data_IF_734481447301
#
_entry.id   IF_734481447301
#
_cell.length_a   1.000
_cell.length_b   1.000
_cell.length_c   1.000
_cell.angle_alpha   90.00
_cell.angle_beta   90.00
_cell.angle_gamma   90.00
#
_symmetry.space_group_name_H-M   'P 1'
#
loop_
_entity.id
_entity.type
_entity.pdbx_description
1 polymer ?
#
# COMPACT_ATOMS: atom_id res chain seq x y z
N UNK A 1 6.19 -4.56 -11.04
CA UNK A 1 5.18 -4.87 -10.25
C UNK A 1 6.17 -5.95 -8.67
N UNK A 2 5.12 -5.44 -7.24
CA UNK A 2 5.21 -5.92 -6.21
C UNK A 2 4.72 -7.27 -5.98
N UNK A 3 5.04 -7.72 -5.10
CA UNK A 3 4.19 -8.93 -4.42
C UNK A 3 3.33 -8.35 -3.73
N UNK A 4 2.31 -8.69 -3.29
CA UNK A 4 1.21 -8.57 -2.51
C UNK A 4 0.28 -9.18 -2.45
N UNK A 5 -0.07 -9.78 -1.00
CA UNK A 5 -0.62 -10.82 -0.17
C UNK A 5 -2.23 -10.29 -1.04
N UNK A 6 -3.24 -11.46 -1.56
CA UNK A 6 -4.59 -11.51 -1.81
C UNK A 6 -5.37 -10.25 -1.08
N UNK A 7 -5.61 -10.93 0.06
CA UNK A 7 -6.05 -9.77 1.05
C UNK A 7 -6.39 -8.60 1.25
N UNK A 8 -4.70 -8.10 1.07
CA UNK A 8 -4.76 -7.03 0.81
C UNK A 8 -4.69 -6.07 -0.69
N UNK A 9 -4.35 -7.12 -1.41
CA UNK A 9 -4.33 -6.83 -3.17
C UNK A 9 -5.91 -6.55 -3.27
N UNK A 10 -7.11 -7.28 -2.99
CA UNK A 10 -8.35 -6.88 -3.33
C UNK A 10 -8.97 -6.74 -1.89
N UNK A 11 -10.43 -6.55 -2.46
CA UNK A 11 -11.65 -6.24 -1.07
C UNK A 11 -12.37 -7.49 -0.57
N UNK A 12 -12.33 -8.55 -0.17
CA UNK A 12 -12.57 -9.77 0.56
C UNK A 12 -13.66 -9.58 1.28
N UNK A 13 -14.64 -9.82 1.54
CA UNK A 13 -15.64 -9.45 2.91
C UNK A 13 -15.59 -10.31 3.86
N UNK A 14 -15.02 -9.51 4.94
CA UNK A 14 -14.74 -10.20 6.76
C UNK A 14 -13.15 -10.39 6.47
N UNK A 15 -12.61 -9.78 5.46
CA UNK A 15 -11.19 -9.18 5.78
C UNK A 15 -10.61 -9.00 6.74
N UNK A 16 -9.75 -8.53 8.06
CA UNK A 16 -9.24 -8.01 8.62
C UNK A 16 -8.10 -6.81 7.99
N UNK A 17 -7.73 -7.23 6.96
CA UNK A 17 -6.45 -6.75 6.22
C UNK A 17 -7.50 -5.08 5.90
N UNK A 18 -6.80 -3.96 5.42
CA UNK A 18 -6.86 -3.10 4.32
C UNK A 18 -6.62 -3.30 3.09
N UNK A 19 -7.33 -3.19 2.47
CA UNK A 19 -7.92 -3.37 0.84
C UNK A 19 -7.26 -2.11 0.11
N UNK A 20 -5.60 -2.35 -0.62
CA UNK A 20 -5.51 -1.58 -1.38
C UNK A 20 -6.57 -0.98 -2.43
N UNK A 21 -7.75 -1.83 -3.31
CA UNK A 21 -8.01 -1.89 -3.83
C UNK A 21 -9.46 -0.86 -3.38
N UNK A 22 -9.70 -0.80 -2.58
CA UNK A 22 -10.53 0.13 -1.99
C UNK A 22 -10.26 1.12 -1.43
N UNK A 23 -9.03 1.52 -1.47
CA UNK A 23 -8.08 2.59 -1.18
C UNK A 23 -8.46 3.44 -3.09
N UNK A 24 -7.62 2.90 -3.70
CA UNK A 24 -7.94 2.84 -5.61
C UNK A 24 -9.66 3.36 -6.11
N UNK A 25 -10.25 2.88 -5.32
CA UNK A 25 -11.71 3.17 -5.89
C UNK A 25 -12.58 4.53 -5.15
N UNK A 26 -11.89 4.65 -3.58
CA UNK A 26 -11.70 5.97 -3.40
C UNK A 26 -11.08 7.31 -4.02
N UNK A 27 -9.45 6.84 -4.72
CA UNK A 27 -9.12 7.95 -5.31
C UNK A 27 -9.53 8.03 -6.12
N UNK A 28 -10.60 7.20 -7.21
CA UNK A 28 -11.47 7.29 -8.22
C UNK A 28 -12.58 8.05 -8.28
N UNK A 29 -13.10 8.17 -7.27
CA UNK A 29 -13.98 8.42 -7.02
C UNK A 29 -13.89 9.96 -6.58
N UNK A 30 -12.94 10.70 -5.53
CA UNK A 30 -12.85 11.94 -4.95
C UNK A 30 -11.24 12.35 -5.64
N UNK A 31 -10.61 11.99 -7.05
CA UNK A 31 -9.54 12.06 -7.25
C UNK A 31 -8.88 13.85 -6.34
N UNK A 32 -9.31 14.35 -6.12
CA UNK A 32 -9.04 16.13 -5.82
C UNK A 32 -8.63 15.98 -4.27
N UNK A 33 -8.86 14.95 -3.94
CA UNK A 33 -8.84 14.70 -2.04
C UNK A 33 -7.23 13.99 -1.69
N UNK A 34 -6.63 13.58 -3.15
CA UNK A 34 -5.52 12.59 -2.89
C UNK A 34 -4.38 13.13 -3.76
N UNK A 35 -3.97 14.57 -3.14
CA UNK A 35 -2.98 15.75 -3.91
C UNK A 35 -1.42 14.70 -3.57
N UNK A 36 -0.63 14.47 -4.31
CA UNK A 36 0.70 13.83 -4.29
C UNK A 36 0.68 12.99 -3.68
N UNK A 37 -0.28 11.61 -4.32
CA UNK A 37 -0.33 9.97 -3.81
C UNK A 37 1.26 9.58 -4.19
N UNK A 38 1.89 9.10 -3.34
CA UNK A 38 2.72 8.09 -3.29
C UNK A 38 2.50 6.84 -2.31
N UNK A 39 3.28 5.58 -3.16
CA UNK A 39 3.16 4.51 -2.05
C UNK A 39 4.46 4.08 -1.92
N UNK A 40 5.45 4.04 -0.46
CA UNK A 40 6.37 3.73 -0.18
C UNK A 40 6.21 2.10 0.17
N UNK A 41 7.65 0.98 -0.34
CA UNK A 41 7.41 -0.41 0.04
C UNK A 41 8.67 -0.44 0.90
N UNK A 42 8.44 -0.91 2.19
CA UNK A 42 8.91 -1.29 3.16
C UNK A 42 9.31 -2.79 3.05
N UNK A 43 10.72 -3.23 2.84
CA UNK A 43 11.08 -4.56 2.90
C UNK A 43 11.67 -4.95 3.93
N UNK A 44 12.08 -6.27 4.67
CA UNK A 44 12.91 -6.60 5.70
C UNK A 44 14.67 -6.57 5.18
N UNK A 45 15.49 -6.42 5.97
CA UNK A 45 16.60 -6.80 5.63
C UNK A 45 17.17 -8.22 5.23
N UNK A 46 17.80 -8.28 3.83
CA UNK A 46 17.80 -9.94 3.70
C UNK A 46 18.05 -10.24 4.78
N UNK A 47 17.92 -11.48 5.00
CA UNK A 47 18.08 -13.00 5.90
C UNK A 47 18.74 -13.85 5.09
N UNK A 48 20.19 -14.06 4.36
CA UNK A 48 20.46 -14.93 3.47
C UNK A 48 21.23 -14.21 1.98
N UNK A 49 21.78 -15.51 1.37
CA UNK A 49 22.25 -15.03 0.36
C UNK A 49 21.23 -13.75 -0.62
N UNK A 50 22.51 -12.53 -0.95
CA UNK A 50 21.51 -11.88 -1.46
C UNK A 50 20.44 -11.95 -2.37
N UNK A 51 19.59 -11.82 -1.65
CA UNK A 51 18.11 -11.61 -2.63
C UNK A 51 17.95 -10.45 -3.38
N UNK A 52 18.01 -10.32 -5.10
CA UNK A 52 17.81 -9.77 -5.36
C UNK A 52 16.46 -8.61 -5.54
N UNK A 53 16.45 -7.38 -5.02
CA UNK A 53 15.51 -6.68 -4.50
C UNK A 53 13.99 -6.76 -5.39
N UNK A 54 14.26 -7.54 -6.77
CA UNK A 54 13.42 -8.02 -7.33
C UNK A 54 12.40 -9.21 -7.00
N UNK A 55 12.94 -10.24 -6.05
CA UNK A 55 12.48 -11.30 -5.12
C UNK A 55 12.08 -10.94 -3.41
N UNK A 56 12.35 -10.28 -3.35
CA UNK A 56 12.24 -9.81 -1.86
C UNK A 56 10.50 -8.91 -1.82
N UNK A 57 9.89 -9.53 -0.45
CA UNK A 57 8.31 -9.35 -0.56
C UNK A 57 8.66 -8.40 0.31
N UNK A 58 7.71 -7.01 0.09
CA UNK A 58 7.27 -6.26 0.89
C UNK A 58 6.86 -6.83 2.13
N UNK A 59 7.20 -6.20 3.49
CA UNK A 59 6.10 -6.50 4.97
C UNK A 59 5.31 -5.58 4.72
N UNK A 60 5.20 -4.58 4.71
CA UNK A 60 4.53 -3.59 4.75
C UNK A 60 4.63 -2.25 2.96
N UNK A 61 3.50 -1.60 3.15
CA UNK A 61 3.41 -0.31 2.21
C UNK A 61 2.95 0.67 2.73
N UNK A 62 2.92 2.09 2.49
CA UNK A 62 1.92 3.39 3.17
C UNK A 62 2.12 3.68 2.40
N UNK A 63 0.61 4.09 2.08
CA UNK A 63 0.16 5.22 0.96
C UNK A 63 0.50 6.29 1.39
N UNK A 64 0.70 7.51 1.19
CA UNK A 64 0.90 8.76 1.49
C UNK A 64 0.02 10.12 0.34
N UNK A 65 -0.74 10.73 1.11
CA UNK A 65 -1.22 11.91 0.33
C UNK A 65 -1.04 13.30 0.83
N UNK A 66 -2.08 14.46 0.45
CA UNK A 66 -2.46 15.35 0.88
C UNK A 66 -3.76 15.40 0.70
N UNK A 67 -4.63 15.44 1.64
CA UNK A 67 -6.43 15.84 0.95
C UNK A 67 -6.81 17.15 0.53
N UNK A 68 -7.67 17.38 0.15
CA UNK A 68 -8.37 18.63 -0.06
C UNK A 68 -8.53 20.01 0.37
N UNK A 69 -8.26 19.60 2.27
CA UNK A 69 -7.66 20.26 3.06
C UNK A 69 -6.61 20.80 2.94
N UNK A 70 -5.27 20.38 2.45
CA UNK A 70 -4.04 20.40 2.68
C UNK A 70 -3.05 19.34 3.96
N UNK A 71 -4.00 18.71 4.89
CA UNK A 71 -3.75 17.76 5.61
C UNK A 71 -3.19 16.67 4.84
N UNK A 72 -1.59 16.30 5.19
CA UNK A 72 -0.90 15.41 5.06
C UNK A 72 -1.83 14.04 5.76
N UNK A 73 -1.77 12.81 5.11
CA UNK A 73 -2.35 11.59 5.46
C UNK A 73 -1.34 10.42 4.88
N UNK A 74 -2.05 9.72 5.71
CA UNK A 74 -1.38 7.80 5.31
C UNK A 74 -2.05 6.75 5.77
N UNK A 75 -1.79 5.96 5.13
CA UNK A 75 -2.72 4.64 5.16
C UNK A 75 -1.95 3.53 4.96
N UNK A 76 -1.03 2.76 6.13
CA UNK A 76 -0.83 1.71 6.17
C UNK A 76 -1.06 0.62 5.42
N UNK A 77 -0.26 -0.77 4.72
CA UNK A 77 -1.10 -2.08 4.19
C UNK A 77 -0.07 -2.91 4.90
N UNK A 78 -0.28 -3.87 5.89
CA UNK A 78 0.68 -5.19 6.05
C UNK A 78 0.21 -6.35 5.03
N UNK A 79 1.65 -6.44 4.70
CA UNK A 79 1.72 -7.85 4.12
C UNK A 79 2.29 -8.93 4.21
N UNK A 80 1.83 -9.53 5.82
CA UNK A 80 2.24 -10.22 6.43
C UNK A 80 1.87 -11.86 6.29
#
# INVERSE_FOLDING_TARGET
>A
MVAMLKEVNQNFPNSNFESYLRLEQQIAKEPGNYKGFAVDFNYRDPVGPELTKTEQVPTEFKATWTDAKGVPQSLPFANQ
#
